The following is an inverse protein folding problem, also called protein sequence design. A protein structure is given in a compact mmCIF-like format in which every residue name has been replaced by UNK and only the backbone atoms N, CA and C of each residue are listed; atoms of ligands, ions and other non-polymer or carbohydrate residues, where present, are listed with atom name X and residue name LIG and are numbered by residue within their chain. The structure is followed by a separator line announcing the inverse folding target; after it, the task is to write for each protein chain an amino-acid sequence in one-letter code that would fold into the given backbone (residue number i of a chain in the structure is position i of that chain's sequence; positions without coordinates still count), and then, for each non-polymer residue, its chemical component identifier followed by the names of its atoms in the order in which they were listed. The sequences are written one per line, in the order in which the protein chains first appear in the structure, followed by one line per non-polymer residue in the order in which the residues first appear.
data_IF_217368502644
#
_entry.id   IF_217368502644
#
_cell.length_a   1.000
_cell.length_b   1.000
_cell.length_c   1.000
_cell.angle_alpha   90.00
_cell.angle_beta   90.00
_cell.angle_gamma   90.00
#
_symmetry.space_group_name_H-M   'P 1'
#
loop_
_entity.id
_entity.type
_entity.pdbx_description
1 polymer ?
#
# COMPACT_ATOMS: atom_id res chain seq x y z
N UNK A 1 39.85 -10.85 -34.80
CA UNK A 1 38.55 -10.43 -35.07
C UNK A 1 38.09 -11.20 -33.99
N UNK A 2 37.92 -10.90 -32.29
CA UNK A 2 37.15 -11.42 -31.51
C UNK A 2 36.76 -10.89 -30.15
N UNK A 3 36.56 -9.77 -30.24
CA UNK A 3 36.40 -8.65 -29.06
C UNK A 3 34.68 -8.14 -29.22
N UNK A 4 33.72 -7.99 -30.53
CA UNK A 4 33.22 -7.26 -30.87
C UNK A 4 31.83 -8.26 -30.22
N UNK A 5 31.93 -9.57 -30.10
CA UNK A 5 30.83 -10.58 -29.73
C UNK A 5 30.43 -10.35 -28.13
N UNK A 6 31.86 -10.14 -27.17
CA UNK A 6 31.41 -10.40 -25.82
C UNK A 6 30.63 -8.61 -25.57
N UNK A 7 31.18 -7.79 -26.04
CA UNK A 7 30.17 -6.66 -26.13
C UNK A 7 28.67 -6.64 -25.79
N UNK A 8 27.97 -6.92 -27.17
CA UNK A 8 27.16 -7.28 -27.42
C UNK A 8 25.90 -8.18 -26.58
N UNK A 9 26.53 -9.33 -25.84
CA UNK A 9 25.89 -10.00 -24.73
C UNK A 9 25.88 -9.31 -23.33
N UNK A 10 26.94 -8.73 -23.31
CA UNK A 10 26.78 -7.55 -21.75
C UNK A 10 25.32 -6.57 -21.90
N UNK A 11 25.51 -5.67 -23.39
CA UNK A 11 24.27 -5.12 -23.27
C UNK A 11 22.88 -5.25 -23.64
N UNK A 12 22.72 -6.59 -24.29
CA UNK A 12 21.36 -7.62 -23.98
C UNK A 12 21.06 -7.96 -22.62
N UNK A 13 22.04 -7.94 -21.84
CA UNK A 13 21.32 -8.34 -20.37
C UNK A 13 21.07 -7.72 -19.66
N UNK A 14 21.11 -6.11 -20.13
CA UNK A 14 21.46 -4.78 -19.16
C UNK A 14 19.70 -4.42 -19.28
N UNK A 15 19.25 -4.75 -20.78
CA UNK A 15 18.03 -4.49 -20.85
C UNK A 15 17.10 -5.27 -20.23
N UNK A 16 16.62 -5.97 -19.53
CA UNK A 16 16.10 -7.46 -19.33
C UNK A 16 15.42 -7.02 -17.92
N UNK A 17 16.03 -6.02 -17.12
CA UNK A 17 15.57 -5.70 -15.81
C UNK A 17 14.78 -3.80 -15.66
N UNK A 18 14.46 -3.86 -16.77
CA UNK A 18 13.57 -2.32 -16.62
C UNK A 18 12.03 -3.37 -16.48
N UNK A 19 12.06 -3.89 -15.31
CA UNK A 19 10.70 -3.87 -14.72
C UNK A 19 9.28 -2.94 -14.65
N UNK A 20 9.12 -3.17 -15.69
CA UNK A 20 7.47 -1.81 -15.83
C UNK A 20 6.86 -1.85 -14.47
N UNK A 21 6.97 -0.83 -13.69
CA UNK A 21 6.06 -0.47 -13.14
C UNK A 21 4.90 -0.04 -13.19
N UNK A 22 4.18 -0.93 -14.15
CA UNK A 22 3.15 -0.99 -14.21
C UNK A 22 2.27 0.01 -12.99
N UNK A 23 1.46 0.95 -12.79
CA UNK A 23 0.73 1.36 -12.38
C UNK A 23 0.11 0.43 -11.93
N UNK A 24 -0.48 0.43 -10.63
CA UNK A 24 -1.95 -0.62 -10.35
C UNK A 24 -2.94 0.02 -10.42
N UNK A 25 -3.42 -0.27 -11.44
CA UNK A 25 -5.19 0.22 -11.71
C UNK A 25 -6.00 -0.06 -10.61
N UNK A 26 -6.55 0.75 -9.69
CA UNK A 26 -7.38 0.79 -8.57
C UNK A 26 -8.64 0.06 -8.82
N UNK A 27 -9.24 -0.63 -7.85
CA UNK A 27 -10.61 -0.70 -7.68
C UNK A 27 -11.43 0.31 -7.32
N UNK A 28 -12.58 0.48 -8.17
CA UNK A 28 -13.28 1.39 -7.71
C UNK A 28 -14.68 0.75 -7.32
N UNK A 29 -15.15 1.91 -6.47
CA UNK A 29 -16.22 1.41 -5.67
C UNK A 29 -15.87 0.72 -4.29
N UNK A 30 -15.12 0.70 -3.94
CA UNK A 30 -14.15 0.15 -2.54
C UNK A 30 -15.50 0.01 -1.86
N UNK A 31 -15.74 0.88 -0.92
CA UNK A 31 -16.65 0.89 -0.13
C UNK A 31 -17.97 0.20 -0.01
N UNK A 32 -18.58 0.17 -1.64
CA UNK A 32 -19.45 -0.86 -1.94
C UNK A 32 -19.29 -2.58 -2.00
N UNK A 33 -17.95 -2.62 -1.56
CA UNK A 33 -17.64 -3.93 -1.78
C UNK A 33 -17.41 -4.61 -0.11
N UNK A 34 -17.74 -5.87 -0.31
CA UNK A 34 -16.52 -6.23 1.17
C UNK A 34 -15.05 -6.23 1.41
N UNK A 35 -16.09 -5.39 2.91
CA UNK A 35 -14.62 -5.14 3.08
C UNK A 35 -14.27 -5.41 4.73
N UNK A 36 -13.32 -5.72 5.49
CA UNK A 36 -12.57 -5.79 6.40
C UNK A 36 -11.42 -4.39 6.52
N UNK A 37 -12.37 -3.26 7.82
CA UNK A 37 -11.18 -2.24 8.23
C UNK A 37 -10.10 -2.73 9.07
N UNK A 38 -9.35 -2.36 8.63
CA UNK A 38 -8.00 -2.06 9.64
C UNK A 38 -8.04 -0.57 10.44
N UNK A 39 -8.36 0.09 10.04
CA UNK A 39 -8.67 1.32 11.24
C UNK A 39 -8.34 1.09 12.77
N UNK A 40 -8.37 1.85 13.38
CA UNK A 40 -7.91 1.59 14.89
C UNK A 40 -6.92 2.20 15.34
N UNK A 41 -6.27 1.68 16.63
CA UNK A 41 -4.80 2.05 17.06
C UNK A 41 -3.83 0.59 16.54
N UNK A 42 -2.59 1.27 16.08
CA UNK A 42 -1.89 0.84 15.70
C UNK A 42 -0.80 0.68 16.73
N UNK A 43 0.27 -0.45 16.67
CA UNK A 43 1.70 0.42 17.41
C UNK A 43 2.55 1.19 16.45
N UNK A 44 3.76 2.07 17.06
CA UNK A 44 4.43 2.68 16.27
C UNK A 44 5.81 2.64 16.92
N UNK A 45 6.54 3.04 15.95
CA UNK A 45 8.28 3.49 16.28
C UNK A 45 8.42 4.51 15.54
N UNK A 46 9.17 5.31 15.77
CA UNK A 46 9.93 6.50 15.99
C UNK A 46 10.89 6.15 14.88
N UNK A 47 11.08 6.45 13.93
CA UNK A 47 12.93 5.72 13.34
C UNK A 47 13.83 6.58 13.05
N UNK A 48 14.02 7.26 14.12
CA UNK A 48 15.12 8.83 14.25
C UNK A 48 16.22 8.51 13.13
N UNK A 49 17.04 7.18 12.68
CA UNK A 49 18.20 7.27 12.32
C UNK A 49 17.77 6.42 10.94
N UNK A 50 16.67 6.34 10.77
CA UNK A 50 16.23 5.33 9.42
C UNK A 50 17.10 4.33 9.47
N UNK A 51 17.18 3.41 10.37
CA UNK A 51 17.69 1.79 10.80
C UNK A 51 16.45 0.76 10.73
N UNK A 52 15.17 1.40 10.67
CA UNK A 52 14.56 -0.10 10.67
C UNK A 52 14.41 -1.27 9.41
N UNK A 53 14.80 -0.21 8.29
CA UNK A 53 15.11 -1.04 7.25
C UNK A 53 16.08 -1.98 7.64
N UNK A 54 17.61 -1.81 8.10
CA UNK A 54 18.98 -2.84 8.16
C UNK A 54 18.15 -3.73 9.47
N UNK A 55 17.84 -2.88 10.15
CA UNK A 55 17.48 -3.81 11.19
C UNK A 55 16.01 -5.10 11.43
N UNK A 56 15.56 -4.98 10.34
CA UNK A 56 14.49 -5.65 9.50
C UNK A 56 13.14 -5.44 10.34
N UNK A 57 13.04 -4.54 11.31
CA UNK A 57 11.74 -4.58 12.13
C UNK A 57 10.24 -4.91 11.70
N UNK A 58 10.15 -4.84 10.59
CA UNK A 58 9.15 -5.54 9.68
C UNK A 58 8.71 -6.78 9.63
N UNK A 59 10.11 -7.32 10.19
CA UNK A 59 9.69 -9.17 10.85
C UNK A 59 9.35 -9.39 11.58
N UNK A 60 9.34 -8.51 12.14
CA UNK A 60 8.51 -8.94 13.61
C UNK A 60 9.34 -9.64 14.89
N UNK A 61 10.91 -9.72 14.64
CA UNK A 61 11.44 -10.68 15.21
C UNK A 61 11.46 -10.45 17.03
N UNK A 62 11.50 -12.06 17.70
CA UNK A 62 11.54 -11.99 18.83
C UNK A 62 13.23 -12.10 19.48
N UNK A 63 13.50 -11.74 20.65
CA UNK A 63 15.12 -11.52 21.11
C UNK A 63 15.21 -13.65 21.23
N UNK A 64 16.47 -13.86 20.46
CA UNK A 64 16.74 -15.36 20.85
C UNK A 64 17.16 -15.54 22.10
N UNK A 65 17.42 -14.58 22.60
CA UNK A 65 17.79 -14.76 24.48
C UNK A 65 18.19 -13.44 24.71
N UNK A 66 18.50 -13.83 26.60
CA UNK A 66 19.22 -12.54 27.13
C UNK A 66 20.20 -11.79 26.55
N UNK A 67 20.91 -12.04 25.37
CA UNK A 67 22.37 -11.24 25.13
C UNK A 67 21.53 -10.92 23.24
N UNK A 68 20.62 -11.28 22.77
CA UNK A 68 19.79 -10.48 21.71
C UNK A 68 19.80 -9.21 22.03
N UNK A 69 20.29 -7.98 21.70
CA UNK A 69 20.16 -6.74 21.28
C UNK A 69 18.67 -6.16 20.56
N UNK A 70 17.22 -6.49 20.39
CA UNK A 70 16.33 -6.35 19.95
C UNK A 70 15.61 -4.50 20.25
N UNK A 71 16.15 -4.01 19.81
CA UNK A 71 16.33 -2.28 19.84
C UNK A 71 14.99 -1.67 19.87
N UNK A 72 14.22 -2.48 18.73
CA UNK A 72 13.01 -1.76 18.16
C UNK A 72 11.64 -3.01 18.30
N UNK A 73 10.99 -2.64 19.31
CA UNK A 73 9.70 -3.24 19.46
C UNK A 73 8.49 -2.64 19.30
N UNK A 74 7.57 -3.47 18.82
CA UNK A 74 6.22 -2.75 18.43
C UNK A 74 5.52 -2.93 20.02
N UNK A 75 5.77 -3.83 20.34
CA UNK A 75 4.34 -4.10 22.07
C UNK A 75 5.44 -3.17 22.94
N UNK A 76 3.86 -2.39 23.32
CA UNK A 76 4.45 -1.55 24.91
C UNK A 76 4.88 -0.37 24.73
N UNK A 77 5.14 0.12 23.06
CA UNK A 77 5.46 1.63 22.49
C UNK A 77 4.54 2.41 22.35
N UNK A 78 4.81 3.56 21.35
CA UNK A 78 3.83 4.12 20.79
C UNK A 78 2.53 3.59 20.04
N UNK A 79 1.21 4.20 20.23
CA UNK A 79 0.45 3.51 19.57
C UNK A 79 -0.09 5.54 18.97
N UNK A 80 -0.33 5.03 17.58
CA UNK A 80 -1.37 5.67 16.42
C UNK A 80 -2.65 5.52 16.06
N UNK A 81 -3.54 6.29 15.83
CA UNK A 81 -4.98 6.36 15.35
C UNK A 81 -4.64 6.07 13.70
N UNK A 82 -5.18 5.48 13.21
CA UNK A 82 -5.45 4.95 11.92
C UNK A 82 -6.74 4.87 11.40
N UNK A 83 -7.41 5.65 10.54
CA UNK A 83 -6.69 7.06 10.07
C UNK A 83 -5.80 8.32 10.93
N UNK A 84 -5.03 8.65 10.74
CA UNK A 84 -4.69 10.34 11.17
C UNK A 84 -3.10 10.46 10.88
N UNK A 85 -2.95 11.59 11.29
CA UNK A 85 -1.45 12.24 10.92
C UNK A 85 -0.47 12.22 12.27
N UNK A 86 0.32 11.46 12.82
CA UNK A 86 1.02 11.49 13.68
C UNK A 86 1.18 12.75 14.52
N UNK A 87 1.37 14.20 13.94
CA UNK A 87 1.84 15.31 14.15
C UNK A 87 0.57 16.15 15.00
N UNK A 88 -0.54 15.59 15.01
CA UNK A 88 -1.76 15.63 15.71
C UNK A 88 -2.03 15.02 16.96
N UNK A 89 -1.32 13.50 16.89
CA UNK A 89 -1.38 13.01 18.17
C UNK A 89 -0.50 13.06 19.43
N UNK A 90 0.41 12.71 19.20
CA UNK A 90 1.88 13.25 20.12
C UNK A 90 2.26 14.32 19.88
N UNK A 91 2.77 15.05 21.06
CA UNK A 91 3.63 16.42 21.39
C UNK A 91 4.91 16.12 20.60
N UNK A 92 5.38 14.97 21.34
CA UNK A 92 6.87 14.55 20.68
C UNK A 92 6.94 14.07 18.54
N UNK A 93 5.56 14.05 18.37
CA UNK A 93 5.65 14.32 16.65
C UNK A 93 4.88 15.76 16.63
N UNK A 94 5.01 16.55 16.92
CA UNK A 94 4.12 17.75 16.34
C UNK A 94 4.99 18.62 15.60
N UNK A 95 6.74 18.09 15.15
CA UNK A 95 6.77 19.29 14.11
C UNK A 95 8.30 17.69 13.12
N UNK A 96 7.72 16.58 13.97
CA UNK A 96 8.87 15.52 13.28
C UNK A 96 8.30 15.61 11.80
N UNK A 97 9.49 15.07 10.81
CA UNK A 97 9.67 15.16 9.57
C UNK A 97 11.13 13.93 9.77
N UNK A 98 10.23 12.68 9.06
CA UNK A 98 11.17 11.83 9.34
C UNK A 98 10.28 10.23 9.13
N UNK A 99 10.84 8.90 9.50
CA UNK A 99 10.14 7.97 9.13
C UNK A 99 9.49 7.62 10.37
N UNK A 100 8.22 7.02 10.35
CA UNK A 100 7.43 6.04 11.33
C UNK A 100 7.51 4.88 11.03
N UNK A 101 7.23 3.99 11.84
CA UNK A 101 6.84 2.44 11.30
C UNK A 101 5.56 2.70 12.08
N UNK A 102 4.80 1.84 11.53
CA UNK A 102 3.24 1.32 11.63
C UNK A 102 3.29 -0.11 11.82
N UNK A 103 2.53 -0.71 12.81
CA UNK A 103 1.98 -2.00 12.84
C UNK A 103 1.22 -2.24 13.80
N UNK A 104 0.56 -3.62 12.76
CA UNK A 104 -0.49 -3.95 13.62
C UNK A 104 -0.73 -5.46 12.87
N UNK A 105 -1.51 -6.47 14.21
CA UNK A 105 -1.91 -7.96 13.81
C UNK A 105 -3.10 -7.80 13.06
N UNK A 106 -3.68 -8.50 12.30
CA UNK A 106 -5.13 -8.66 11.92
C UNK A 106 -6.07 -10.41 11.42
N UNK A 107 -6.56 -10.62 12.40
CA UNK A 107 -7.20 -12.01 11.47
C UNK A 107 -7.69 -11.69 10.33
N UNK A 108 -6.90 -12.65 9.26
CA UNK A 108 -7.70 -13.26 7.71
C UNK A 108 -8.19 -14.55 7.58
N UNK A 109 -8.88 -14.80 6.58
CA UNK A 109 -8.94 -15.94 6.21
C UNK A 109 -8.72 -16.46 4.72
N UNK A 110 -7.33 -17.05 3.73
CA UNK A 110 -7.39 -17.03 2.61
C UNK A 110 -8.36 -18.08 1.74
N UNK A 111 -9.12 -17.12 0.96
CA UNK A 111 -10.00 -17.57 0.33
C UNK A 111 -9.92 -18.08 -1.23
N UNK A 112 -9.86 -19.08 -1.38
CA UNK A 112 -10.12 -20.00 -2.57
C UNK A 112 -10.75 -19.40 -3.75
N UNK A 113 -11.98 -18.82 -3.80
CA UNK A 113 -12.69 -18.57 -4.10
C UNK A 113 -12.70 -17.38 -4.15
N UNK A 114 -11.77 -15.87 -3.83
CA UNK A 114 -12.51 -14.68 -4.21
C UNK A 114 -10.71 -14.27 -4.37
N UNK A 115 -10.57 -12.93 -4.55
CA UNK A 115 -9.54 -11.89 -4.41
C UNK A 115 -9.31 -10.97 -3.46
N UNK A 116 -8.39 -10.97 -2.72
CA UNK A 116 -8.11 -9.65 -1.56
C UNK A 116 -6.79 -8.99 -2.00
N UNK A 117 -7.49 -8.04 -1.05
CA UNK A 117 -6.43 -6.88 -1.51
C UNK A 117 -6.50 -6.09 -0.24
N UNK A 118 -4.94 -5.35 0.08
CA UNK A 118 -5.04 -4.12 0.89
C UNK A 118 -5.17 -3.26 -0.08
N UNK A 119 -5.79 -2.31 0.58
CA UNK A 119 -6.39 -0.98 0.25
C UNK A 119 -5.48 -0.02 1.39
N UNK A 120 -5.22 1.32 0.77
CA UNK A 120 -4.62 2.09 1.70
C UNK A 120 -5.22 3.88 0.67
N UNK A 121 -6.27 4.10 1.53
CA UNK A 121 -6.60 5.49 1.48
C UNK A 121 -5.84 6.84 1.03
N UNK A 122 -4.74 6.74 2.08
CA UNK A 122 -3.85 7.72 1.61
C UNK A 122 -2.45 7.65 2.88
N UNK A 123 -1.32 7.40 2.06
CA UNK A 123 -0.31 6.99 3.09
C UNK A 123 0.71 8.73 2.70
N UNK A 124 1.09 9.44 3.74
CA UNK A 124 1.99 10.68 3.46
C UNK A 124 3.15 10.37 4.10
N UNK A 125 4.19 10.59 3.39
CA UNK A 125 4.33 10.50 1.80
C UNK A 125 4.69 9.80 1.05
N UNK A 126 5.89 8.99 1.48
CA UNK A 126 6.15 7.93 1.12
C UNK A 126 5.78 6.93 1.95
N UNK A 127 5.88 5.47 0.98
CA UNK A 127 5.16 4.31 2.25
C UNK A 127 5.69 3.27 1.92
N UNK A 128 6.45 2.14 2.08
CA UNK A 128 6.52 0.47 1.99
C UNK A 128 5.91 0.10 2.86
N UNK A 129 4.83 -1.47 2.72
CA UNK A 129 4.23 -2.12 3.28
C UNK A 129 4.74 -3.13 3.07
N UNK A 130 4.95 -4.24 4.07
CA UNK A 130 5.04 -5.57 4.89
C UNK A 130 4.27 -6.33 5.33
N UNK A 131 4.03 -7.22 4.47
CA UNK A 131 2.98 -8.65 4.61
C UNK A 131 4.15 -9.67 5.41
N UNK A 132 3.67 -9.93 6.95
CA UNK A 132 4.17 -11.38 7.63
C UNK A 132 6.01 -11.40 7.06
N UNK A 133 6.64 -10.05 7.42
CA UNK A 133 7.65 -9.89 6.65
C UNK A 133 8.00 -9.78 5.66
N UNK A 134 7.36 -9.56 4.68
CA UNK A 134 7.56 -9.43 3.11
C UNK A 134 7.32 -8.11 2.51
N UNK A 135 7.98 -7.32 1.87
CA UNK A 135 7.28 -5.93 1.25
C UNK A 135 6.49 -6.65 -0.01
N UNK A 136 5.56 -5.94 -0.12
CA UNK A 136 4.47 -6.35 -1.10
C UNK A 136 4.06 -5.10 -1.62
N UNK A 137 4.36 -3.98 -1.46
CA UNK A 137 3.99 -2.77 -2.07
C UNK A 137 5.02 -1.47 -1.55
N UNK A 138 5.36 -0.13 -2.77
CA UNK A 138 5.61 1.10 -2.51
C UNK A 138 5.03 2.18 -3.11
N UNK A 139 5.12 2.78 -2.40
CA UNK A 139 3.95 4.06 -3.12
C UNK A 139 4.53 5.27 -2.09
N UNK A 140 4.48 6.37 -3.58
CA UNK A 140 5.21 7.55 -3.21
C UNK A 140 3.64 8.75 -3.60
N UNK A 141 3.17 9.68 -2.31
CA UNK A 141 2.19 10.68 -3.28
C UNK A 141 0.90 10.44 -1.78
N UNK A 142 1.13 11.78 -0.53
CA UNK A 142 0.29 11.63 0.34
C UNK A 142 -0.77 12.02 0.11
N UNK A 143 -1.45 11.96 -0.53
CA UNK A 143 -3.10 12.44 -0.78
C UNK A 143 -3.56 11.07 -2.10
N UNK A 144 -3.25 10.87 -3.24
CA UNK A 144 -3.77 9.03 -3.63
C UNK A 144 -3.87 7.80 -2.76
N UNK A 145 -4.72 7.45 -3.56
CA UNK A 145 -4.30 5.93 -3.16
C UNK A 145 -3.99 4.89 -3.62
N UNK A 146 -4.11 3.66 -3.18
CA UNK A 146 -3.32 2.73 -3.47
C UNK A 146 -3.57 1.64 -3.16
N UNK A 147 -3.33 0.11 -3.69
CA UNK A 147 -3.90 -1.48 -3.47
C UNK A 147 -2.37 -2.16 -3.84
N UNK A 148 -2.91 -3.11 -3.12
CA UNK A 148 -1.62 -4.62 -3.78
C UNK A 148 -2.88 -5.56 -3.09
N UNK A 149 -2.64 -6.37 -4.42
CA UNK A 149 -3.19 -7.80 -4.14
C UNK A 149 -2.55 -9.11 -3.05
N UNK A 150 -3.12 -9.12 -2.73
CA UNK A 150 -2.49 -9.97 -1.09
C UNK A 150 -2.95 -11.67 -1.17
N UNK A 151 -3.52 -12.08 -2.02
CA UNK A 151 -4.59 -13.27 -1.98
C UNK A 151 -3.51 -14.53 -1.61
N UNK A 152 -2.77 -14.40 -2.19
CA UNK A 152 -1.18 -15.86 -2.15
C UNK A 152 -0.51 -15.18 -0.67
N UNK A 153 -0.57 -14.31 -0.24
CA UNK A 153 0.34 -13.67 0.83
C UNK A 153 -0.31 -13.89 2.03
N UNK A 154 -1.80 -14.04 2.07
CA UNK A 154 -1.98 -13.83 3.30
C UNK A 154 -2.51 -15.50 4.19
N UNK A 155 -1.66 -15.32 5.47
CA UNK A 155 -2.26 -16.89 5.81
C UNK A 155 -3.63 -17.11 6.91
N UNK A 156 -4.26 -17.78 6.90
CA UNK A 156 -5.03 -18.31 7.83
C UNK A 156 -4.81 -17.95 9.24
N UNK A 157 -5.57 -17.32 9.66
CA UNK A 157 -5.52 -16.28 11.38
C UNK A 157 -5.13 -14.97 10.99
N UNK A 158 -3.68 -15.48 12.30
CA UNK A 158 -3.14 -13.85 12.51
C UNK A 158 -1.94 -13.29 11.27
N UNK A 159 -2.35 -12.51 10.46
CA UNK A 159 -1.10 -11.43 9.96
C UNK A 159 -0.76 -10.63 10.51
N UNK A 160 0.51 -10.13 10.15
CA UNK A 160 1.62 -8.96 10.53
C UNK A 160 1.34 -8.21 9.69
N UNK A 161 0.77 -6.81 9.64
CA UNK A 161 1.26 -5.72 8.65
C UNK A 161 2.03 -4.95 9.48
N UNK A 162 3.03 -4.51 8.68
CA UNK A 162 4.16 -3.40 8.79
C UNK A 162 3.89 -2.65 7.62
N UNK A 163 4.42 -1.01 8.42
CA UNK A 163 3.67 0.23 6.70
C UNK A 163 5.16 1.31 7.86
N UNK A 164 6.04 1.08 6.61
CA UNK A 164 6.66 2.66 6.81
C UNK A 164 6.68 3.70 6.31
N UNK A 165 6.85 4.30 6.43
CA UNK A 165 6.04 5.52 6.33
C UNK A 165 6.59 7.29 6.70
N UNK A 166 7.35 7.50 5.49
CA UNK A 166 8.15 8.67 6.03
C UNK A 166 7.61 10.13 4.81
N UNK A 167 7.71 11.16 5.48
CA UNK A 167 7.19 12.69 5.12
C UNK A 167 8.02 13.45 5.12
N UNK A 168 9.29 13.20 5.14
CA UNK A 168 10.54 13.86 4.78
C UNK A 168 10.33 14.83 3.32
N UNK A 169 10.69 16.02 3.49
CA UNK A 169 10.36 16.67 2.45
C UNK A 169 11.61 16.76 1.27
N UNK A 170 11.03 16.20 -0.01
CA UNK A 170 12.53 16.67 -1.25
C UNK A 170 12.07 17.64 -1.80
N UNK A 171 12.88 17.91 -3.28
CA UNK A 171 12.73 19.03 -4.53
C UNK A 171 11.23 18.53 -4.65
N UNK A 172 11.08 17.43 -4.90
CA UNK A 172 9.96 16.72 -5.67
C UNK A 172 8.90 16.50 -4.78
N UNK A 173 8.47 16.41 -3.70
CA UNK A 173 7.66 15.97 -2.85
C UNK A 173 6.40 17.19 -3.09
N UNK A 174 5.10 16.93 -2.43
CA UNK A 174 4.41 17.53 -2.01
C UNK A 174 4.00 17.40 -0.71
N UNK A 175 4.12 18.47 0.09
CA UNK A 175 5.01 19.89 -0.27
C UNK A 175 6.22 19.82 -0.08
N UNK A 176 6.84 20.36 -1.04
CA UNK A 176 8.59 20.81 -1.66
C UNK A 176 9.27 21.36 -0.44
N UNK A 177 10.12 21.47 -0.04
CA UNK A 177 11.55 22.18 0.54
C UNK A 177 11.21 23.02 0.92
N UNK A 178 10.66 23.97 -0.34
CA UNK A 178 10.81 25.70 0.31
C UNK A 178 9.18 26.09 0.81
N UNK A 179 8.06 25.10 0.67
CA UNK A 179 6.82 25.30 0.92
C UNK A 179 6.67 25.74 2.41
N UNK A 180 5.75 26.58 2.94
CA UNK A 180 5.89 26.71 4.83
C UNK A 180 4.09 26.24 4.77
N UNK A 181 4.11 24.93 3.93
CA UNK A 181 2.64 24.64 4.75
C UNK A 181 3.35 23.27 5.67
N UNK A 182 2.28 22.66 6.58
CA UNK A 182 2.51 22.28 7.40
C UNK A 182 2.48 20.55 7.14
N UNK A 183 3.44 19.96 7.06
CA UNK A 183 4.02 18.38 6.57
C UNK A 183 3.46 17.81 7.41
N UNK A 184 2.43 17.64 7.38
CA UNK A 184 1.56 16.20 7.85
C UNK A 184 1.80 15.10 7.90
N UNK A 185 2.82 13.78 8.44
CA UNK A 185 2.79 12.32 8.28
C UNK A 185 1.93 11.35 8.80
N UNK A 186 1.96 10.30 7.92
CA UNK A 186 1.37 9.29 8.82
C UNK A 186 0.38 8.57 7.44
N UNK A 187 -0.70 7.50 8.09
CA UNK A 187 -1.53 6.84 7.59
C UNK A 187 -2.78 7.47 7.57
N UNK A 188 -3.34 8.44 7.06
CA UNK A 188 -4.20 9.67 6.96
C UNK A 188 -5.66 9.57 6.65
N UNK A 189 -5.79 8.31 6.12
CA UNK A 189 -6.83 7.72 5.24
C UNK A 189 -7.36 5.95 5.65
N UNK A 190 -8.03 5.31 5.71
CA UNK A 190 -8.54 4.18 5.81
C UNK A 190 -7.55 2.85 4.80
N UNK A 191 -7.36 2.22 6.15
CA UNK A 191 -6.90 0.69 5.66
C UNK A 191 -7.73 -0.37 5.78
N UNK A 192 -7.90 -0.78 4.50
CA UNK A 192 -9.23 -1.82 4.28
C UNK A 192 -8.71 -3.26 3.49
N UNK A 193 -9.06 -4.70 4.25
CA UNK A 193 -8.84 -4.98 3.57
C UNK A 193 -10.08 -5.88 3.08
N UNK A 194 -10.12 -5.35 1.33
CA UNK A 194 -11.43 -5.79 0.29
C UNK A 194 -10.81 -6.92 -0.35
N UNK A 195 -12.42 -7.86 -0.63
CA UNK A 195 -12.33 -9.09 -1.08
C UNK A 195 -13.52 -8.87 -2.33
N UNK A 196 -12.65 -9.85 -3.26
CA UNK A 196 -13.98 -9.73 -4.68
C UNK A 196 -14.07 -10.92 -4.95
N UNK A 197 -15.07 -11.25 -6.04
CA UNK A 197 -14.87 -12.48 -6.69
C UNK A 197 -13.63 -12.60 -7.24
N UNK A 198 -13.31 -13.62 -8.21
CA UNK A 198 -12.40 -14.23 -9.02
C UNK A 198 -12.52 -13.18 -10.04
N UNK A 199 -13.26 -12.89 -10.73
CA UNK A 199 -13.55 -12.00 -11.69
C UNK A 199 -14.54 -10.56 -10.98
N UNK A 200 -14.08 -9.41 -11.18
CA UNK A 200 -15.55 -8.38 -11.10
C UNK A 200 -15.25 -7.59 -12.09
N UNK A 201 -16.13 -6.50 -11.48
CA UNK A 201 -16.20 -4.74 -12.26
C UNK A 201 -14.91 -4.21 -11.36
N UNK A 202 -13.60 -4.13 -12.32
CA UNK A 202 -12.67 -3.07 -12.37
C UNK A 202 -12.65 -2.36 -12.52
N UNK A 203 -13.50 -1.47 -12.86
CA UNK A 203 -13.79 -0.03 -13.26
C UNK A 203 -15.04 -0.04 -14.26
N UNK A 204 -15.74 1.14 -14.26
CA UNK A 204 -17.04 1.46 -15.41
C UNK A 204 -17.49 3.18 -15.23
N UNK A 205 -17.96 3.32 -16.71
CA UNK A 205 -17.55 4.34 -16.90
C UNK A 205 -19.45 4.58 -17.59
N UNK A 206 -20.25 5.67 -16.75
CA UNK A 206 -21.40 5.65 -17.35
C UNK A 206 -21.97 7.17 -17.66
N UNK A 207 -22.41 7.60 -18.83
CA UNK A 207 -22.65 8.73 -19.45
C UNK A 207 -23.82 8.83 -20.63
N UNK A 208 -24.31 9.26 -20.62
CA UNK A 208 -25.19 10.13 -21.74
C UNK A 208 -24.61 9.65 -22.73
N UNK A 209 -25.51 9.40 -23.79
CA UNK A 209 -25.06 9.53 -25.57
C UNK A 209 -24.97 11.30 -25.93
N UNK A 210 -23.93 12.03 -26.50
CA UNK A 210 -23.69 12.94 -27.13
C UNK A 210 -24.67 13.74 -28.12
N UNK A 211 -25.25 12.45 -28.90
CA UNK A 211 -25.96 12.62 -29.89
C UNK A 211 -27.24 12.18 -29.74
N UNK A 212 -28.11 11.48 -28.74
CA UNK A 212 -28.83 10.90 -28.34
C UNK A 212 -29.36 11.06 -26.67
N UNK A 213 -29.49 11.76 -26.10
CA UNK A 213 -29.95 12.36 -24.59
C UNK A 213 -30.19 11.16 -23.76
N UNK A 214 -31.09 10.51 -24.76
CA UNK A 214 -32.32 9.10 -24.03
C UNK A 214 -31.66 8.35 -23.85
N UNK A 215 -30.40 8.22 -24.82
CA UNK A 215 -29.62 6.94 -24.22
C UNK A 215 -28.54 7.12 -23.65
N UNK A 216 -28.27 5.71 -22.87
CA UNK A 216 -26.83 5.31 -22.11
C UNK A 216 -26.04 4.81 -22.33
N UNK A 217 -24.79 5.27 -22.81
CA UNK A 217 -23.23 4.84 -22.90
C UNK A 217 -22.70 4.17 -21.43
N UNK A 218 -22.92 2.63 -21.15
CA UNK A 218 -21.90 2.41 -20.36
C UNK A 218 -20.85 1.41 -20.87
N UNK A 219 -19.28 1.41 -19.78
CA UNK A 219 -18.22 1.12 -20.22
C UNK A 219 -18.15 0.33 -18.83
N UNK A 220 -17.55 -1.08 -18.94
CA UNK A 220 -17.10 -1.79 -17.75
C UNK A 220 -16.19 -2.83 -17.90
N UNK A 221 -14.92 -2.34 -17.10
CA UNK A 221 -13.64 -3.25 -17.41
C UNK A 221 -13.52 -4.11 -15.97
N UNK A 222 -13.50 -5.39 -16.42
CA UNK A 222 -13.68 -6.42 -15.81
C UNK A 222 -12.23 -7.09 -15.52
N UNK A 223 -11.49 -7.68 -14.57
CA UNK A 223 -11.31 -7.88 -13.52
C UNK A 223 -9.94 -8.96 -14.64
N UNK A 224 -10.39 -10.02 -15.40
CA UNK A 224 -10.31 -10.78 -16.44
C UNK A 224 -11.44 -10.95 -17.22
N UNK A 225 -10.85 -10.92 -18.56
CA UNK A 225 -11.31 -11.12 -19.91
C UNK A 225 -11.50 -13.16 -19.81
N UNK A 226 -13.21 -13.22 -19.45
CA UNK A 226 -13.51 -14.74 -19.75
C UNK A 226 -15.05 -14.12 -20.67
N UNK A 227 -14.75 -14.98 -21.89
CA UNK A 227 -15.90 -15.42 -22.69
C UNK A 227 -17.04 -15.74 -21.99
N UNK A 228 -18.44 -15.35 -22.21
CA UNK A 228 -19.23 -15.48 -22.05
C UNK A 228 -20.07 -15.08 -20.45
N UNK A 229 -19.20 -14.24 -20.02
CA UNK A 229 -19.49 -13.09 -18.89
C UNK A 229 -20.16 -12.20 -19.26
N UNK A 230 -21.51 -11.82 -18.29
CA UNK A 230 -23.03 -11.43 -18.68
C UNK A 230 -22.36 -9.96 -17.63
N UNK A 231 -22.53 -8.85 -17.80
CA UNK A 231 -22.91 -7.52 -17.32
C UNK A 231 -24.06 -6.94 -16.96
N UNK A 232 -25.07 -6.57 -16.25
CA UNK A 232 -26.27 -6.70 -15.98
C UNK A 232 -25.98 -5.58 -15.57
N UNK A 233 -26.31 -4.18 -15.97
CA UNK A 233 -27.02 -2.71 -15.80
C UNK A 233 -28.35 -2.43 -15.99
N UNK A 234 -29.03 -2.10 -14.45
CA UNK A 234 -30.13 -1.79 -13.71
C UNK A 234 -29.95 -0.29 -13.84
N UNK A 235 -31.42 0.34 -13.71
CA UNK A 235 -31.65 1.60 -14.16
C UNK A 235 -32.97 2.07 -13.34
#
# INVERSE_FOLDING_TARGET
MKTGEKLSLCLLLLIAFAGSVAAQELITNVYGRNIHSLNGKWNAIIDLYDQGQRMKIYENRQPEGNIDFYEYAFEGGLRLNVPGDWNSQSPELKYYEGTVWYARHFDAKRLADKRQFLYFGAVSYRSKVYLNGKEIAEHEGGFTPFQVEVTDLLKDGDNFLAVEVNNRRTKDAIPAMAFDWWNYGGITRDVLLVKTPRTFIKDYFIQLDKNTPDRIIARVHLSDKKAGEKVTVAI
#
